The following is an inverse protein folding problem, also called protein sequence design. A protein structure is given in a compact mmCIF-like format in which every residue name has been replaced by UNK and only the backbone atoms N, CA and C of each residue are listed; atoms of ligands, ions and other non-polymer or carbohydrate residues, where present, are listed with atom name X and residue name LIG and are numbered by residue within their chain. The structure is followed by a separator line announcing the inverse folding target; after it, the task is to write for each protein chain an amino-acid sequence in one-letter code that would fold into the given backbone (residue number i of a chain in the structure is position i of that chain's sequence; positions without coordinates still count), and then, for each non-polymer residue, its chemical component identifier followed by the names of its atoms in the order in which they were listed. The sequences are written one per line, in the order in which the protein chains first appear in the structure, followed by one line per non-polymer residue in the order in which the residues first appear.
data_IF_793483148037
#
_entry.id   IF_793483148037
#
_cell.length_a   1.000
_cell.length_b   1.000
_cell.length_c   1.000
_cell.angle_alpha   90.00
_cell.angle_beta   90.00
_cell.angle_gamma   90.00
#
_symmetry.space_group_name_H-M   'P 1'
#
loop_
_entity.id
_entity.type
_entity.pdbx_description
1 polymer ?
#
# COMPACT_ATOMS: atom_id res chain seq x y z
N UNK A 1 65.34 -9.75 51.86
CA UNK A 1 64.60 -10.19 50.34
C UNK A 1 63.26 -10.54 50.74
N UNK A 2 62.79 -9.80 49.83
CA UNK A 2 61.03 -10.06 49.64
C UNK A 2 61.22 -11.11 48.64
N UNK A 3 60.03 -11.98 48.78
CA UNK A 3 59.76 -12.79 47.91
C UNK A 3 58.39 -12.33 47.47
N UNK A 4 57.79 -11.85 46.73
CA UNK A 4 56.34 -11.68 46.14
C UNK A 4 55.81 -12.74 45.35
N UNK A 5 54.77 -13.34 46.32
CA UNK A 5 53.94 -14.86 45.97
C UNK A 5 52.53 -13.59 44.63
N UNK A 6 52.62 -14.27 43.92
CA UNK A 6 51.45 -13.61 42.72
C UNK A 6 50.23 -15.23 42.96
N UNK A 7 49.39 -14.47 43.25
CA UNK A 7 48.03 -15.30 43.87
C UNK A 7 47.12 -15.05 42.36
N UNK A 8 47.34 -16.59 41.61
CA UNK A 8 46.74 -16.52 40.88
C UNK A 8 44.90 -17.00 40.85
N UNK A 9 43.85 -15.93 40.51
CA UNK A 9 42.59 -15.81 40.22
C UNK A 9 42.26 -16.65 39.98
N UNK A 10 41.57 -17.82 40.18
CA UNK A 10 41.05 -18.85 39.37
C UNK A 10 39.46 -18.03 38.85
N UNK A 11 39.27 -17.60 37.86
CA UNK A 11 37.64 -17.40 37.65
C UNK A 11 36.71 -18.87 37.36
N UNK A 12 35.46 -18.84 38.13
CA UNK A 12 34.84 -19.99 38.01
C UNK A 12 34.21 -19.83 36.55
N UNK A 13 34.37 -21.23 35.93
CA UNK A 13 34.02 -21.67 34.85
C UNK A 13 32.39 -22.21 34.42
N UNK A 14 31.55 -21.23 35.23
CA UNK A 14 29.75 -21.59 34.78
C UNK A 14 29.36 -20.28 34.21
N UNK A 15 29.94 -19.22 33.32
CA UNK A 15 28.96 -18.41 32.81
C UNK A 15 28.97 -18.83 31.29
N UNK A 16 29.47 -20.57 30.84
CA UNK A 16 29.88 -20.30 28.97
C UNK A 16 28.31 -20.81 28.72
N UNK A 17 27.13 -21.11 29.62
CA UNK A 17 26.49 -22.19 29.17
C UNK A 17 24.96 -21.22 29.09
N UNK A 18 24.94 -20.56 28.69
CA UNK A 18 23.58 -19.56 28.90
C UNK A 18 23.12 -19.20 27.11
N UNK A 19 24.66 -19.37 26.53
CA UNK A 19 24.50 -18.85 24.91
C UNK A 19 23.91 -19.89 23.55
N UNK A 20 23.63 -21.08 24.30
CA UNK A 20 23.16 -21.96 23.25
C UNK A 20 21.65 -22.35 23.68
N UNK A 21 20.59 -21.02 24.58
CA UNK A 21 19.37 -21.67 23.54
C UNK A 21 18.94 -20.65 22.78
N UNK A 22 19.67 -20.72 21.68
CA UNK A 22 18.33 -20.69 19.95
C UNK A 22 17.77 -21.16 20.36
N UNK A 23 16.60 -20.76 20.85
CA UNK A 23 15.40 -21.61 20.23
C UNK A 23 15.72 -21.51 18.74
N UNK A 24 15.51 -23.11 18.23
CA UNK A 24 15.10 -23.39 16.75
C UNK A 24 14.31 -22.90 16.35
N UNK A 25 14.07 -21.33 15.48
CA UNK A 25 13.03 -21.05 14.89
C UNK A 25 13.28 -21.54 13.85
N UNK A 26 11.69 -22.30 13.41
CA UNK A 26 11.00 -22.98 13.17
C UNK A 26 10.91 -22.11 11.98
N UNK A 27 11.18 -22.95 10.17
CA UNK A 27 11.37 -21.60 8.97
C UNK A 27 9.61 -22.05 8.71
N UNK A 28 9.49 -20.55 8.76
CA UNK A 28 7.79 -20.07 8.63
C UNK A 28 7.41 -20.52 7.09
N UNK A 29 6.41 -21.45 6.58
CA UNK A 29 5.78 -21.94 5.52
C UNK A 29 5.40 -20.57 4.75
N UNK A 30 5.73 -20.76 3.25
CA UNK A 30 5.09 -19.43 2.88
C UNK A 30 3.80 -19.61 2.47
N UNK A 31 3.02 -20.40 3.09
CA UNK A 31 1.58 -20.17 3.04
C UNK A 31 1.31 -19.50 3.83
N UNK A 32 1.76 -19.93 5.06
CA UNK A 32 2.18 -19.05 6.22
C UNK A 32 2.01 -17.41 6.14
N UNK A 33 2.86 -17.14 5.60
CA UNK A 33 3.25 -15.81 5.27
C UNK A 33 2.65 -15.16 4.35
N UNK A 34 1.65 -15.89 3.12
CA UNK A 34 0.89 -15.48 2.11
C UNK A 34 -0.57 -15.05 2.98
N UNK A 35 -0.75 -15.79 4.24
CA UNK A 35 -2.14 -16.29 4.39
C UNK A 35 -1.83 -14.04 5.09
N UNK A 36 -1.09 -14.10 5.64
CA UNK A 36 -0.37 -12.54 5.99
C UNK A 36 -0.69 -11.64 4.74
N UNK A 37 0.27 -11.69 4.01
CA UNK A 37 0.21 -10.82 2.74
C UNK A 37 -0.60 -10.67 1.98
N UNK A 38 -2.00 -11.56 1.58
CA UNK A 38 -2.77 -11.43 1.29
C UNK A 38 -3.78 -9.99 1.56
N UNK A 39 -3.42 -9.48 2.63
CA UNK A 39 -3.81 -8.24 2.97
C UNK A 39 -3.61 -6.75 2.42
N UNK A 40 -2.46 -7.19 1.62
CA UNK A 40 -1.96 -6.41 1.06
C UNK A 40 -2.49 -5.20 0.18
N UNK A 41 -2.90 -3.79 0.59
CA UNK A 41 -3.82 -3.21 -0.74
C UNK A 41 -3.21 -2.96 -2.12
N UNK A 42 -4.33 -3.13 -3.19
CA UNK A 42 -4.09 -2.90 -4.46
C UNK A 42 -4.53 -2.16 -4.67
N UNK A 43 -4.34 -1.53 -6.10
CA UNK A 43 -5.39 -0.49 -6.48
C UNK A 43 -6.55 -1.32 -6.79
N UNK A 44 -7.48 -0.69 -6.69
CA UNK A 44 -8.88 -0.96 -6.66
C UNK A 44 -9.28 -2.89 -6.29
N UNK A 45 -8.89 -2.70 -5.12
CA UNK A 45 -8.32 -3.89 -4.72
C UNK A 45 -8.12 -5.34 -5.66
N UNK A 46 -7.93 -5.36 -6.72
CA UNK A 46 -8.05 -6.02 -7.59
C UNK A 46 -6.86 -7.38 -7.76
N UNK A 47 -5.86 -7.42 -6.16
CA UNK A 47 -4.92 -8.63 -6.10
C UNK A 47 -4.30 -9.06 -7.26
N UNK A 48 -3.69 -8.48 -8.08
CA UNK A 48 -2.86 -9.01 -9.18
C UNK A 48 -2.16 -10.52 -8.95
N UNK A 49 -1.58 -10.45 -7.56
CA UNK A 49 -0.33 -11.10 -7.54
C UNK A 49 -0.75 -12.91 -7.16
N UNK A 50 -0.12 -13.85 -7.78
CA UNK A 50 -0.07 -15.39 -7.29
C UNK A 50 1.20 -15.94 -7.17
N UNK A 51 1.32 -16.78 -6.60
CA UNK A 51 2.12 -17.16 -5.83
C UNK A 51 2.55 -18.62 -6.23
N UNK A 52 3.51 -19.23 -6.98
CA UNK A 52 3.97 -20.46 -6.78
C UNK A 52 5.26 -20.95 -6.02
N UNK A 53 5.34 -22.40 -4.81
CA UNK A 53 6.10 -21.98 -3.84
C UNK A 53 6.59 -23.32 -4.96
N UNK A 54 8.29 -22.80 -4.38
CA UNK A 54 9.03 -24.07 -4.74
C UNK A 54 9.79 -24.66 -3.99
N UNK A 55 10.06 -24.22 -3.20
CA UNK A 55 10.74 -24.93 -1.87
C UNK A 55 10.39 -24.50 -0.84
N UNK A 56 11.09 -24.75 -0.16
CA UNK A 56 10.66 -23.93 2.24
C UNK A 56 11.43 -22.35 1.71
N UNK A 57 12.56 -22.13 1.05
CA UNK A 57 13.06 -20.78 1.45
C UNK A 57 12.76 -20.12 -0.09
N UNK A 58 11.83 -20.44 -1.10
CA UNK A 58 11.96 -20.19 -2.80
C UNK A 58 10.58 -20.03 -2.65
N UNK A 59 10.31 -19.25 -3.45
CA UNK A 59 8.95 -18.93 -4.66
C UNK A 59 8.77 -17.99 -5.43
N UNK A 60 8.15 -18.59 -6.58
CA UNK A 60 7.83 -17.12 -7.90
C UNK A 60 6.65 -16.73 -7.45
N UNK A 61 6.84 -15.38 -7.92
CA UNK A 61 5.95 -14.27 -7.44
C UNK A 61 5.53 -13.93 -8.97
N UNK A 62 4.11 -14.07 -9.61
CA UNK A 62 3.33 -13.75 -10.54
C UNK A 62 2.52 -13.07 -10.36
N UNK A 63 2.66 -12.25 -11.62
CA UNK A 63 0.78 -11.21 -11.71
C UNK A 63 -0.26 -11.83 -12.90
N UNK A 64 -1.46 -11.58 -12.34
CA UNK A 64 -2.68 -12.25 -13.30
C UNK A 64 -2.80 -11.07 -14.35
N UNK A 65 -2.95 -11.18 -15.40
CA UNK A 65 -3.10 -9.72 -16.84
C UNK A 65 -4.98 -9.58 -16.31
N UNK A 66 -5.76 -10.47 -16.34
CA UNK A 66 -7.40 -9.82 -16.39
C UNK A 66 -7.36 -8.97 -14.60
N UNK A 67 -6.26 -9.11 -14.14
CA UNK A 67 -6.60 -8.22 -12.67
C UNK A 67 -5.60 -7.15 -12.90
N UNK A 68 -5.27 -6.44 -14.26
CA UNK A 68 -5.01 -5.10 -14.48
C UNK A 68 -5.55 -3.96 -15.23
N UNK A 69 -5.50 -2.85 -15.26
CA UNK A 69 -5.93 -1.73 -15.48
C UNK A 69 -5.34 -0.75 -16.71
N UNK A 70 -5.79 -1.10 -18.25
CA UNK A 70 -4.96 -1.09 -18.94
C UNK A 70 -5.53 0.45 -19.51
N UNK A 71 -6.57 0.87 -19.24
CA UNK A 71 -6.74 2.23 -18.73
C UNK A 71 -5.97 3.13 -17.94
N UNK A 72 -6.26 2.49 -16.72
CA UNK A 72 -5.99 4.03 -15.44
C UNK A 72 -4.62 3.43 -15.16
N UNK A 73 -3.99 2.55 -15.69
CA UNK A 73 -2.52 2.07 -14.98
C UNK A 73 -2.01 1.64 -16.06
N UNK A 74 -1.87 2.24 -17.59
CA UNK A 74 -1.47 1.08 -18.54
C UNK A 74 -0.12 1.13 -18.46
N UNK A 75 0.93 1.33 -17.76
CA UNK A 75 2.49 1.85 -17.71
C UNK A 75 2.56 0.42 -16.03
N UNK A 76 1.56 0.16 -15.60
CA UNK A 76 1.37 -1.47 -14.55
C UNK A 76 1.86 -0.31 -13.40
N UNK A 77 2.79 0.80 -13.71
CA UNK A 77 3.01 1.40 -12.32
C UNK A 77 2.64 1.20 -10.91
N UNK A 78 1.45 1.44 -10.82
CA UNK A 78 0.74 1.53 -9.80
C UNK A 78 0.68 -0.19 -9.29
N UNK A 79 0.23 -0.95 -10.08
CA UNK A 79 0.16 -2.37 -9.77
C UNK A 79 1.86 -3.12 -9.25
N UNK A 80 2.71 -2.76 -10.19
CA UNK A 80 4.00 -3.00 -9.75
C UNK A 80 4.00 -2.22 -8.60
N UNK A 81 4.05 -1.07 -7.61
CA UNK A 81 3.94 -0.76 -6.48
C UNK A 81 3.33 -1.45 -5.54
N UNK A 82 2.24 -2.11 -5.80
CA UNK A 82 1.36 -3.31 -5.16
C UNK A 82 1.67 -4.70 -5.10
N UNK A 83 3.04 -5.14 -5.99
CA UNK A 83 3.28 -6.23 -5.66
C UNK A 83 4.15 -5.65 -5.18
N UNK A 84 5.01 -4.68 -4.49
CA UNK A 84 6.08 -4.44 -3.54
C UNK A 84 5.24 -3.94 -2.68
N UNK A 85 4.04 -3.79 -1.81
CA UNK A 85 3.55 -3.97 -1.06
C UNK A 85 3.55 -5.07 -0.30
N UNK A 86 2.71 -6.46 -1.56
CA UNK A 86 2.83 -7.22 -0.95
C UNK A 86 3.95 -8.09 -0.82
N UNK A 87 4.90 -7.97 -1.31
CA UNK A 87 6.70 -8.65 -0.97
C UNK A 87 6.73 -8.34 0.53
N UNK A 88 6.83 -6.68 0.38
CA UNK A 88 6.68 -6.18 1.96
C UNK A 88 5.98 -6.73 2.73
N UNK A 89 4.95 -7.06 2.97
CA UNK A 89 3.74 -7.53 3.79
C UNK A 89 4.72 -9.03 4.09
N UNK A 90 4.84 -9.80 2.99
CA UNK A 90 5.85 -10.95 3.18
C UNK A 90 6.85 -11.39 4.23
N UNK A 91 7.97 -10.27 4.12
CA UNK A 91 8.81 -9.94 4.72
C UNK A 91 8.44 -9.71 6.28
N UNK A 92 7.44 -8.62 6.58
CA UNK A 92 7.09 -8.54 7.90
C UNK A 92 6.74 -9.57 8.55
N UNK A 93 5.86 -10.03 7.84
CA UNK A 93 5.34 -11.92 8.22
C UNK A 93 6.31 -12.31 8.90
N UNK A 94 7.60 -13.08 8.07
CA UNK A 94 8.60 -13.71 8.51
C UNK A 94 9.44 -13.02 9.26
N UNK A 95 9.13 -11.89 9.61
CA UNK A 95 10.35 -10.88 10.42
C UNK A 95 10.35 -11.77 11.92
N UNK A 96 8.93 -12.08 12.72
CA UNK A 96 8.82 -12.65 13.96
C UNK A 96 9.74 -14.39 14.37
N UNK A 97 9.91 -14.62 13.01
CA UNK A 97 10.53 -15.91 12.94
C UNK A 97 12.11 -15.67 12.54
N UNK A 98 12.56 -14.37 12.68
CA UNK A 98 14.10 -14.20 12.20
C UNK A 98 14.23 -14.57 11.14
N UNK A 99 13.61 -14.27 10.03
CA UNK A 99 13.60 -14.37 8.54
C UNK A 99 13.42 -13.03 7.50
N UNK A 100 13.55 -12.54 6.49
CA UNK A 100 13.08 -11.95 5.65
C UNK A 100 12.94 -11.96 4.22
N UNK A 101 12.16 -11.44 3.38
CA UNK A 101 11.94 -12.07 2.49
C UNK A 101 12.66 -10.86 1.39
N UNK A 102 13.50 -11.17 0.27
CA UNK A 102 14.02 -10.77 -0.59
C UNK A 102 13.80 -11.37 -1.97
N UNK A 103 13.55 -9.88 -2.97
CA UNK A 103 13.60 -10.52 -4.53
C UNK A 103 14.82 -10.81 -4.88
N UNK A 104 15.19 -12.14 -5.62
CA UNK A 104 16.27 -13.02 -5.90
C UNK A 104 16.53 -12.07 -7.47
N UNK A 105 15.50 -12.18 -8.46
CA UNK A 105 15.53 -11.99 -9.53
C UNK A 105 14.06 -11.24 -9.99
N UNK A 106 14.00 -10.32 -10.86
CA UNK A 106 13.07 -9.81 -11.47
C UNK A 106 13.02 -10.73 -13.05
N UNK A 107 12.28 -11.16 -13.46
CA UNK A 107 11.95 -11.39 -14.35
C UNK A 107 11.85 -11.04 -15.67
N UNK A 108 10.45 -10.70 -15.60
CA UNK A 108 9.51 -9.54 -16.50
C UNK A 108 8.76 -8.39 -15.70
N UNK A 109 9.02 -7.18 -16.20
CA UNK A 109 7.94 -5.75 -15.68
C UNK A 109 6.48 -6.34 -16.08
N UNK A 110 5.74 -5.49 -14.97
CA UNK A 110 4.67 -5.68 -15.47
C UNK A 110 4.04 -5.32 -16.78
N UNK A 111 3.14 -5.52 -17.68
CA UNK A 111 2.68 -5.46 -18.42
C UNK A 111 1.08 -5.42 -18.78
N UNK A 112 0.57 -4.50 -19.31
CA UNK A 112 -0.77 -4.82 -19.68
C UNK A 112 -1.02 -5.46 -20.81
N UNK A 113 -0.03 -5.59 -21.83
CA UNK A 113 0.03 -6.61 -22.90
C UNK A 113 0.15 -8.28 -22.80
N UNK A 114 0.15 -8.22 -21.62
CA UNK A 114 0.38 -9.63 -21.15
C UNK A 114 -1.09 -10.28 -21.27
N UNK A 115 -1.01 -11.59 -22.20
CA UNK A 115 -2.26 -12.29 -21.88
C UNK A 115 -1.92 -13.46 -20.98
N UNK A 116 -1.67 -13.94 -20.33
CA UNK A 116 -1.41 -15.15 -19.62
C UNK A 116 -0.61 -14.37 -18.15
N UNK A 117 -1.05 -15.27 -17.03
CA UNK A 117 -0.27 -15.44 -16.18
C UNK A 117 1.35 -15.26 -15.93
N UNK A 118 2.05 -14.02 -15.69
CA UNK A 118 3.33 -13.94 -16.19
C UNK A 118 4.44 -13.80 -14.78
N UNK A 119 5.63 -14.85 -14.89
CA UNK A 119 6.53 -14.56 -14.09
C UNK A 119 7.01 -13.27 -13.75
N UNK A 120 7.05 -12.83 -12.16
CA UNK A 120 7.22 -11.41 -12.04
C UNK A 120 8.65 -12.05 -11.49
N UNK A 121 8.75 -12.11 -10.57
CA UNK A 121 10.24 -12.48 -9.84
C UNK A 121 10.26 -13.54 -8.61
N UNK A 122 10.99 -13.99 -8.60
CA UNK A 122 11.97 -15.41 -7.83
C UNK A 122 12.27 -14.43 -6.12
N UNK A 123 11.57 -14.74 -5.58
CA UNK A 123 11.29 -14.51 -4.13
C UNK A 123 12.11 -15.77 -3.40
N UNK A 124 13.14 -15.00 -2.68
CA UNK A 124 13.57 -16.38 -0.89
C UNK A 124 13.57 -15.22 0.01
N UNK A 125 13.20 -16.29 0.61
CA UNK A 125 13.56 -16.37 2.40
C UNK A 125 14.53 -16.78 2.95
N UNK A 126 15.58 -15.55 3.55
CA UNK A 126 16.61 -15.60 4.31
C UNK A 126 16.50 -15.35 5.71
N UNK A 127 17.52 -15.81 6.52
CA UNK A 127 17.57 -15.62 8.09
C UNK A 127 18.26 -14.35 7.91
N UNK A 128 17.59 -14.05 9.28
CA UNK A 128 18.67 -12.33 9.09
C UNK A 128 18.29 -12.30 11.21
N UNK A 129 19.15 -11.31 11.20
CA UNK A 129 19.34 -11.00 12.82
C UNK A 129 18.96 -9.41 13.34
N UNK A 130 18.52 -8.89 11.94
CA UNK A 130 17.68 -7.72 12.10
C UNK A 130 16.46 -7.58 12.69
N UNK A 131 15.44 -6.73 13.84
CA UNK A 131 14.49 -7.78 14.23
C UNK A 131 13.51 -6.36 13.46
N UNK A 132 12.63 -7.44 13.13
CA UNK A 132 11.25 -6.57 12.51
C UNK A 132 10.30 -5.46 13.67
N UNK A 133 10.53 -4.34 13.30
CA UNK A 133 10.36 -3.39 14.20
C UNK A 133 8.65 -3.33 14.10
N UNK A 134 7.69 -3.31 12.75
CA UNK A 134 6.72 -3.74 12.55
C UNK A 134 5.86 -4.88 13.30
N UNK A 135 4.56 -4.88 14.06
CA UNK A 135 4.04 -5.72 14.24
C UNK A 135 3.05 -6.40 13.25
N UNK A 136 3.34 -7.52 12.59
CA UNK A 136 2.57 -8.30 11.68
C UNK A 136 0.67 -7.88 11.50
N UNK A 137 0.20 -7.79 12.87
CA UNK A 137 -0.94 -7.69 13.56
C UNK A 137 -1.88 -6.54 12.77
N UNK A 138 -0.73 -5.34 12.11
CA UNK A 138 -1.10 -4.18 11.88
C UNK A 138 -1.92 -4.24 10.37
N UNK A 139 -0.99 -5.26 9.46
CA UNK A 139 -1.35 -5.73 8.25
C UNK A 139 -3.05 -6.42 8.20
N UNK A 140 -3.76 -6.63 9.26
CA UNK A 140 -4.97 -6.86 9.32
C UNK A 140 -6.11 -6.03 9.83
N UNK A 141 -5.09 -4.77 10.39
CA UNK A 141 -5.98 -3.87 11.05
C UNK A 141 -5.91 -2.69 9.88
N UNK A 142 -5.00 -2.64 8.99
CA UNK A 142 -4.67 -1.74 8.28
C UNK A 142 -6.57 -1.10 7.00
N UNK A 143 -6.93 -0.14 7.44
CA UNK A 143 -7.98 0.55 6.48
C UNK A 143 -7.56 1.72 5.46
N UNK A 144 -8.55 1.74 4.14
CA UNK A 144 -8.00 3.17 3.54
C UNK A 144 -9.34 3.67 4.22
N UNK A 145 -9.64 5.38 4.66
CA UNK A 145 -10.66 5.82 5.01
C UNK A 145 -11.04 6.96 4.02
N UNK A 146 -12.26 6.54 3.30
CA UNK A 146 -13.04 7.55 1.96
C UNK A 146 -13.97 8.76 2.75
N UNK A 147 -13.91 8.42 4.17
CA UNK A 147 -15.09 9.13 4.65
C UNK A 147 -15.08 10.22 5.29
N UNK A 148 -15.49 10.99 6.16
CA UNK A 148 -14.95 12.35 7.33
C UNK A 148 -14.03 12.22 8.11
N UNK A 149 -12.72 13.09 8.56
CA UNK A 149 -12.41 13.12 9.19
C UNK A 149 -12.41 14.01 10.37
N UNK A 150 -11.83 13.85 11.89
CA UNK A 150 -12.36 14.61 12.90
C UNK A 150 -11.85 16.02 13.01
N UNK A 151 -10.71 16.33 11.92
CA UNK A 151 -10.14 17.57 11.88
C UNK A 151 -8.74 17.61 12.72
N UNK A 152 -8.31 16.87 13.75
CA UNK A 152 -7.52 16.86 14.43
C UNK A 152 -6.01 16.01 13.37
N UNK A 153 -4.66 17.27 14.05
CA UNK A 153 -3.52 17.07 13.02
C UNK A 153 -3.04 15.57 13.74
N UNK A 154 -2.20 15.11 12.95
CA UNK A 154 -1.29 14.03 13.00
C UNK A 154 -0.15 14.29 14.25
N UNK A 155 -0.15 13.11 14.85
CA UNK A 155 0.99 13.36 16.27
C UNK A 155 2.33 13.47 15.14
N UNK A 156 3.23 14.72 15.99
CA UNK A 156 4.47 14.63 15.79
C UNK A 156 5.33 13.50 15.18
N UNK A 157 5.09 12.58 16.64
CA UNK A 157 6.15 10.95 16.56
C UNK A 157 5.54 10.56 15.38
N UNK A 158 4.42 10.57 15.05
CA UNK A 158 3.97 9.58 13.85
C UNK A 158 4.60 9.83 12.58
N UNK A 159 4.57 11.26 12.67
CA UNK A 159 5.05 12.31 11.27
C UNK A 159 7.00 11.44 11.02
N UNK A 160 7.47 11.60 12.51
CA UNK A 160 9.10 11.49 12.23
C UNK A 160 9.44 10.63 12.09
N UNK A 161 8.29 9.15 12.68
CA UNK A 161 8.48 7.24 12.33
C UNK A 161 8.30 7.47 10.69
N UNK A 162 7.67 8.11 10.17
CA UNK A 162 7.53 8.14 8.65
C UNK A 162 8.41 8.48 7.80
N UNK A 163 8.76 9.79 8.04
CA UNK A 163 9.93 10.94 7.76
C UNK A 163 11.36 9.02 8.21
N UNK A 164 11.37 9.20 9.11
CA UNK A 164 12.47 8.15 9.05
C UNK A 164 12.90 6.62 8.00
N UNK A 165 11.12 6.14 8.56
CA UNK A 165 11.15 5.16 7.78
C UNK A 165 11.13 5.42 5.92
N UNK A 166 10.74 6.48 5.46
CA UNK A 166 11.18 7.10 4.00
C UNK A 166 12.25 6.65 3.56
N UNK A 167 13.39 7.45 4.52
CA UNK A 167 14.66 7.33 4.33
C UNK A 167 15.20 6.22 4.30
N UNK A 168 15.31 5.67 5.39
CA UNK A 168 15.69 3.75 4.94
C UNK A 168 15.82 3.60 3.07
N UNK A 169 14.72 3.81 2.59
CA UNK A 169 14.46 3.75 1.13
C UNK A 169 14.83 4.77 0.33
N UNK A 170 15.52 5.58 0.91
CA UNK A 170 15.93 7.03 -0.08
C UNK A 170 14.86 7.76 -0.60
N UNK A 171 13.76 7.51 0.00
CA UNK A 171 12.46 8.45 -0.05
C UNK A 171 12.54 9.83 1.12
N UNK A 172 12.24 11.13 0.23
CA UNK A 172 11.42 11.93 1.21
C UNK A 172 10.19 12.00 1.34
N UNK A 173 9.38 11.88 3.23
CA UNK A 173 8.36 12.47 3.38
C UNK A 173 8.09 13.91 3.64
N UNK A 174 6.92 14.29 3.01
CA UNK A 174 6.42 15.46 3.48
C UNK A 174 4.89 15.80 3.65
N UNK A 175 4.58 16.38 4.22
CA UNK A 175 2.83 17.03 5.10
C UNK A 175 2.91 18.47 4.95
N UNK A 176 1.33 18.33 5.01
CA UNK A 176 1.00 19.73 5.44
C UNK A 176 -0.02 19.87 5.73
N UNK A 177 0.31 20.96 6.91
CA UNK A 177 -1.67 21.38 7.32
C UNK A 177 -2.38 22.78 7.26
N UNK A 178 -1.74 23.63 5.68
CA UNK A 178 -1.35 24.67 5.66
C UNK A 178 -3.02 24.78 5.08
N UNK A 179 -3.91 24.95 5.12
CA UNK A 179 -5.71 24.74 5.04
C UNK A 179 -5.46 25.31 3.23
N UNK A 180 -4.77 25.97 2.85
CA UNK A 180 -4.97 26.07 1.30
C UNK A 180 -4.27 25.14 0.56
N UNK A 181 -3.31 24.80 1.12
CA UNK A 181 -2.64 23.37 0.23
C UNK A 181 -3.68 22.68 0.45
N UNK A 182 -3.92 21.97 1.27
CA UNK A 182 -5.18 21.35 1.86
C UNK A 182 -6.59 21.05 1.04
N UNK A 183 -6.98 22.51 0.31
CA UNK A 183 -8.13 22.89 -0.15
C UNK A 183 -7.96 22.79 -1.43
N UNK A 184 -6.56 23.06 -2.48
CA UNK A 184 -5.98 22.61 -3.37
C UNK A 184 -6.15 21.55 -3.58
N UNK A 185 -5.66 20.73 -2.89
CA UNK A 185 -5.30 18.94 -3.48
C UNK A 185 -6.43 18.47 -3.76
N UNK A 186 -7.48 18.69 -2.71
CA UNK A 186 -8.68 18.12 -2.05
C UNK A 186 -9.67 18.42 -3.25
N UNK A 187 -9.47 19.81 -3.57
CA UNK A 187 -10.45 20.43 -5.17
C UNK A 187 -9.73 19.85 -6.25
N UNK A 188 -8.19 19.94 -6.13
CA UNK A 188 -7.66 19.20 -7.80
C UNK A 188 -8.05 17.53 -7.75
N UNK A 189 -8.39 17.09 -6.68
CA UNK A 189 -8.85 15.89 -6.57
C UNK A 189 -9.96 15.39 -6.99
N UNK A 190 -10.71 16.42 -6.54
CA UNK A 190 -12.39 16.10 -7.21
C UNK A 190 -12.63 16.74 -9.01
N UNK A 191 -11.72 17.52 -8.86
CA UNK A 191 -11.61 18.37 -10.41
C UNK A 191 -11.09 17.18 -11.44
N UNK A 192 -10.41 16.77 -11.21
CA UNK A 192 -9.40 15.26 -11.80
C UNK A 192 -10.13 14.01 -11.99
N UNK A 193 -11.13 13.67 -10.74
CA UNK A 193 -11.64 12.42 -10.95
C UNK A 193 -12.81 12.98 -11.97
N UNK A 194 -13.77 14.15 -12.00
CA UNK A 194 -14.88 14.01 -12.98
C UNK A 194 -14.25 14.42 -14.27
N UNK A 195 -13.14 14.87 -14.42
CA UNK A 195 -12.50 14.76 -15.91
C UNK A 195 -12.39 13.19 -16.01
N UNK A 196 -11.45 12.63 -15.27
CA UNK A 196 -11.27 11.13 -15.75
C UNK A 196 -12.68 10.27 -16.15
N UNK A 197 -13.51 10.73 -15.44
CA UNK A 197 -15.30 9.83 -15.67
C UNK A 197 -15.48 10.53 -17.17
N UNK A 198 -15.03 11.52 -17.73
CA UNK A 198 -15.67 12.31 -18.86
C UNK A 198 -15.31 10.72 -19.96
N UNK A 199 -14.27 10.11 -20.01
CA UNK A 199 -13.63 8.89 -20.74
C UNK A 199 -14.22 8.15 -20.61
N UNK A 200 -15.01 7.47 -21.43
CA UNK A 200 -15.98 6.30 -21.67
C UNK A 200 -15.01 5.21 -21.25
N UNK A 201 -13.81 4.94 -21.94
CA UNK A 201 -12.91 3.80 -21.24
C UNK A 201 -12.59 3.79 -19.97
N UNK A 202 -12.62 4.78 -19.55
CA UNK A 202 -12.10 4.90 -17.73
C UNK A 202 -13.42 4.42 -17.29
N UNK A 203 -14.46 4.99 -17.99
CA UNK A 203 -15.93 4.67 -17.20
C UNK A 203 -16.38 3.35 -17.04
N UNK A 204 -15.99 2.41 -18.37
CA UNK A 204 -16.34 1.14 -18.58
C UNK A 204 -15.30 0.20 -17.67
N UNK A 205 -14.39 0.26 -17.59
CA UNK A 205 -12.77 -0.21 -16.69
C UNK A 205 -13.58 -0.32 -15.52
N UNK A 206 -14.13 0.72 -14.81
CA UNK A 206 -14.16 1.11 -13.15
C UNK A 206 -15.55 0.55 -13.43
N UNK A 207 -16.68 0.87 -14.01
CA UNK A 207 -17.53 -0.35 -13.55
C UNK A 207 -17.43 -1.42 -13.76
N UNK A 208 -16.59 -2.17 -14.65
CA UNK A 208 -16.11 -3.90 -14.43
C UNK A 208 -15.71 -4.05 -12.95
N UNK A 209 -15.59 -3.22 -12.11
CA UNK A 209 -14.46 -3.44 -10.73
C UNK A 209 -15.50 -3.32 -9.66
N UNK A 210 -16.71 -2.09 -9.98
CA UNK A 210 -17.68 -2.05 -8.75
C UNK A 210 -18.29 -3.27 -8.44
N UNK A 211 -18.48 -3.30 -6.98
CA UNK A 211 -19.56 -4.07 -6.58
C UNK A 211 -20.20 -3.73 -5.45
N UNK A 212 -21.37 -3.78 -5.91
CA UNK A 212 -22.99 -3.03 -5.49
C UNK A 212 -23.55 -3.17 -4.25
N UNK A 213 -22.72 -4.21 -4.19
CA UNK A 213 -23.33 -4.96 -3.01
C UNK A 213 -22.73 -5.80 -1.99
N UNK A 214 -23.27 -6.01 -0.93
CA UNK A 214 -22.81 -7.14 -0.49
C UNK A 214 -22.19 -8.45 -0.51
N UNK A 215 -23.05 -8.70 -1.37
CA UNK A 215 -23.06 -10.31 -1.82
C UNK A 215 -21.97 -10.40 -3.32
N UNK A 216 -22.03 -9.05 -3.92
CA UNK A 216 -21.27 -9.08 -5.03
C UNK A 216 -19.57 -9.00 -4.35
N UNK A 217 -19.34 -8.15 -3.61
CA UNK A 217 -18.10 -7.98 -3.14
C UNK A 217 -17.73 -9.63 -2.07
N UNK A 218 -18.42 -10.33 -1.23
CA UNK A 218 -18.30 -11.36 -0.99
C UNK A 218 -17.93 -12.59 -1.76
N UNK A 219 -18.60 -12.35 -2.90
CA UNK A 219 -18.87 -13.99 -4.23
C UNK A 219 -17.63 -13.39 -4.99
N UNK A 220 -16.89 -12.14 -5.46
CA UNK A 220 -15.90 -12.03 -5.96
C UNK A 220 -14.40 -11.75 -5.39
N UNK A 221 -14.88 -11.24 -4.13
CA UNK A 221 -13.61 -11.02 -3.19
C UNK A 221 -12.64 -10.29 -3.27
N UNK A 222 -12.77 -8.87 -4.87
CA UNK A 222 -11.89 -8.22 -5.21
C UNK A 222 -12.73 -6.72 -5.66
N UNK A 223 -12.48 -5.74 -5.86
CA UNK A 223 -12.80 -4.39 -6.63
C UNK A 223 -13.57 -3.99 -5.64
N UNK A 224 -14.48 -2.89 -6.19
CA UNK A 224 -14.36 -1.52 -5.24
C UNK A 224 -15.95 -1.76 -4.62
N UNK A 225 -15.91 -2.14 -3.06
CA UNK A 225 -16.98 -2.35 -2.92
C UNK A 225 -17.51 -1.06 -2.38
N UNK A 226 -18.63 -0.36 -3.45
CA UNK A 226 -19.49 0.76 -2.88
C UNK A 226 -19.49 1.30 -1.24
N UNK A 227 -19.42 0.52 -0.80
CA UNK A 227 -20.17 1.10 1.02
C UNK A 227 -18.45 1.30 1.68
N UNK A 228 -17.04 0.55 1.47
CA UNK A 228 -16.20 0.89 1.48
C UNK A 228 -15.54 1.95 0.87
N UNK A 229 -16.46 3.03 0.02
CA UNK A 229 -16.27 4.29 -0.65
C UNK A 229 -17.05 5.20 0.13
N UNK A 230 -17.76 4.70 0.91
CA UNK A 230 -19.26 5.62 1.27
C UNK A 230 -20.44 5.73 0.65
N UNK A 231 -20.39 5.05 0.19
CA UNK A 231 -21.41 5.16 -1.34
C UNK A 231 -22.77 4.20 -0.97
N UNK A 232 -23.45 5.01 -1.56
CA UNK A 232 -25.05 3.81 -1.73
C UNK A 232 -24.22 2.96 -3.22
N UNK A 233 -24.75 1.34 -3.12
CA UNK A 233 -24.46 0.85 -4.47
C UNK A 233 -25.62 1.18 -5.47
N UNK A 234 -26.70 1.00 -5.52
CA UNK A 234 -27.47 1.86 -6.10
C UNK A 234 -27.81 2.78 -6.51
N UNK A 235 -27.39 3.88 -5.96
CA UNK A 235 -27.13 5.03 -6.49
C UNK A 235 -25.80 4.91 -7.10
N UNK A 236 -24.69 4.40 -7.24
CA UNK A 236 -23.06 4.53 -7.68
C UNK A 236 -23.81 3.31 -9.00
N UNK A 237 -24.42 2.42 -9.03
CA UNK A 237 -24.90 2.00 -10.40
C UNK A 237 -25.40 2.31 -11.10
N UNK A 238 -26.68 3.29 -10.41
CA UNK A 238 -27.28 4.36 -11.26
C UNK A 238 -26.39 5.26 -12.60
N UNK A 239 -25.44 5.86 -11.32
CA UNK A 239 -24.74 6.93 -11.79
C UNK A 239 -24.12 6.57 -12.91
N UNK A 240 -22.91 5.38 -13.03
CA UNK A 240 -22.60 4.93 -14.09
C UNK A 240 -23.35 4.26 -15.43
N UNK A 241 -24.19 3.97 -14.99
CA UNK A 241 -25.24 3.18 -15.92
C UNK A 241 -25.91 4.71 -16.98
N UNK A 242 -26.27 5.58 -16.22
CA UNK A 242 -26.78 7.04 -16.65
C UNK A 242 -25.96 8.30 -16.61
N UNK A 243 -25.01 8.14 -16.74
CA UNK A 243 -23.58 9.17 -16.63
C UNK A 243 -24.18 10.16 -17.59
N UNK A 244 -24.48 10.31 -17.98
CA UNK A 244 -24.89 11.23 -19.33
C UNK A 244 -26.10 12.38 -18.38
N UNK A 245 -26.61 11.90 -17.46
CA UNK A 245 -28.06 12.20 -16.83
C UNK A 245 -27.26 12.93 -15.58
N UNK A 246 -26.53 11.70 -14.74
CA UNK A 246 -25.86 12.30 -13.51
C UNK A 246 -24.88 13.75 -13.72
N UNK A 247 -24.63 13.53 -14.93
CA UNK A 247 -22.83 14.83 -14.94
C UNK A 247 -23.55 15.90 -15.81
N UNK A 248 -25.00 16.19 -15.88
CA UNK A 248 -25.82 17.34 -16.20
C UNK A 248 -26.69 18.40 -15.16
N UNK A 249 -26.18 19.50 -14.95
CA UNK A 249 -27.03 20.76 -14.38
C UNK A 249 -26.65 20.18 -13.38
N UNK A 250 -28.06 20.26 -12.62
CA UNK A 250 -28.25 20.38 -10.66
C UNK A 250 -27.79 19.01 -10.02
N UNK A 251 -28.18 18.37 -10.93
CA UNK A 251 -27.37 16.76 -10.68
C UNK A 251 -26.32 16.40 -10.26
N UNK A 252 -25.26 17.24 -11.34
CA UNK A 252 -23.56 17.26 -11.29
C UNK A 252 -23.51 18.02 -10.07
N UNK A 253 -23.81 19.29 -10.01
CA UNK A 253 -23.71 19.89 -8.74
C UNK A 253 -23.57 18.69 -7.38
N UNK A 254 -25.14 18.44 -7.23
CA UNK A 254 -25.44 17.56 -6.06
C UNK A 254 -23.90 16.17 -5.82
N UNK A 255 -24.11 15.67 -7.04
CA UNK A 255 -22.74 14.63 -7.01
C UNK A 255 -21.46 15.13 -6.66
N UNK A 256 -21.12 15.85 -6.94
CA UNK A 256 -19.94 17.33 -6.64
C UNK A 256 -19.81 17.56 -5.40
N UNK A 257 -21.44 17.84 -4.70
CA UNK A 257 -21.19 18.44 -3.36
C UNK A 257 -21.27 16.97 -2.51
N UNK A 258 -21.76 15.70 -2.86
CA UNK A 258 -22.02 14.89 -1.92
C UNK A 258 -19.89 14.08 -2.15
N UNK A 259 -19.72 13.90 -2.91
CA UNK A 259 -18.55 13.59 -3.12
C UNK A 259 -17.00 13.90 -2.06
N UNK A 260 -17.73 15.91 -2.34
CA UNK A 260 -17.02 16.98 -1.35
C UNK A 260 -16.88 16.73 -0.29
N UNK A 261 -18.43 16.11 0.68
CA UNK A 261 -18.65 16.35 1.95
C UNK A 261 -17.55 15.17 2.69
N UNK A 262 -17.11 14.05 1.90
CA UNK A 262 -16.62 12.93 2.18
C UNK A 262 -14.66 13.52 2.51
N UNK A 263 -14.18 14.29 1.73
CA UNK A 263 -13.35 15.23 2.63
C UNK A 263 -13.56 16.21 3.95
N UNK A 264 -14.73 15.84 4.29
CA UNK A 264 -15.13 16.84 5.75
C UNK A 264 -13.96 16.75 6.49
N UNK A 265 -13.43 17.68 7.63
CA UNK A 265 -12.38 17.78 8.42
C UNK A 265 -10.93 17.03 7.95
N UNK A 266 -10.89 16.94 6.96
CA UNK A 266 -9.20 16.85 6.29
C UNK A 266 -8.39 17.80 6.82
N UNK A 267 -7.55 17.51 8.08
CA UNK A 267 -6.83 18.38 8.18
C UNK A 267 -5.09 18.51 7.88
N UNK A 268 -4.67 17.38 7.01
CA UNK A 268 -3.50 17.10 6.91
C UNK A 268 -3.48 16.11 5.48
N UNK A 269 -2.37 16.71 4.54
CA UNK A 269 -2.29 16.25 2.99
C UNK A 269 -0.64 15.99 3.31
N UNK A 270 -0.44 14.75 2.73
CA UNK A 270 0.84 13.98 3.09
C UNK A 270 1.44 13.65 1.56
N UNK A 271 2.39 13.50 1.15
CA UNK A 271 3.32 12.69 0.35
C UNK A 271 4.33 12.64 0.21
N UNK A 272 5.25 11.81 -0.23
CA UNK A 272 6.38 10.84 -0.61
C UNK A 272 7.37 11.56 -2.39
N UNK A 273 8.18 11.94 -2.02
CA UNK A 273 8.90 11.86 -3.67
C UNK A 273 10.52 10.72 -3.22
N UNK A 274 10.78 10.32 -4.07
CA UNK A 274 12.09 9.77 -4.13
C UNK A 274 12.02 9.49 -6.12
N UNK A 275 13.37 7.89 -6.24
CA UNK A 275 13.50 7.82 -7.56
C UNK A 275 12.22 7.08 -7.76
N UNK A 276 11.79 7.18 -9.14
CA UNK A 276 10.15 7.11 -9.60
C UNK A 276 10.88 6.82 -10.94
N UNK A 277 11.79 6.15 -11.70
CA UNK A 277 11.84 5.93 -13.18
C UNK A 277 11.55 4.50 -13.45
N UNK A 278 11.84 3.52 -12.74
CA UNK A 278 11.82 1.96 -13.62
C UNK A 278 11.45 1.00 -12.45
N UNK A 279 10.70 -0.09 -12.85
CA UNK A 279 10.35 -1.16 -12.10
C UNK A 279 11.07 -1.44 -10.73
N UNK A 280 11.82 -1.70 -10.39
CA UNK A 280 12.70 -1.52 -9.47
C UNK A 280 12.84 -0.50 -8.42
N UNK A 281 12.33 0.53 -9.15
CA UNK A 281 11.85 1.83 -8.10
C UNK A 281 10.58 2.18 -7.68
N UNK A 282 9.92 1.60 -8.35
CA UNK A 282 8.25 1.89 -8.35
C UNK A 282 7.97 0.24 -7.08
N UNK A 283 8.69 -0.97 -7.04
CA UNK A 283 9.15 -1.90 -6.10
C UNK A 283 9.35 -0.80 -4.58
N UNK A 284 10.36 -0.34 -4.48
CA UNK A 284 11.02 0.11 -3.67
C UNK A 284 9.63 1.28 -2.67
N UNK A 285 9.27 1.97 -3.74
CA UNK A 285 8.21 2.87 -3.24
C UNK A 285 7.11 2.06 -2.71
N UNK A 286 6.99 0.43 -3.07
CA UNK A 286 5.62 -0.14 -2.64
C UNK A 286 5.94 -0.34 -1.15
N UNK A 287 7.38 -1.08 -1.50
CA UNK A 287 7.85 -1.48 -0.17
C UNK A 287 7.48 -0.75 1.40
N UNK A 288 8.24 0.57 0.69
CA UNK A 288 8.01 1.65 1.82
C UNK A 288 6.86 2.54 2.00
N UNK A 289 6.13 2.24 1.13
CA UNK A 289 4.50 2.66 1.19
C UNK A 289 4.03 1.71 2.17
N UNK A 290 4.47 0.61 1.99
CA UNK A 290 3.34 -0.75 3.02
C UNK A 290 3.91 -0.54 4.88
N UNK A 291 5.14 -0.15 4.58
CA UNK A 291 5.78 0.20 6.70
C UNK A 291 5.01 1.35 6.47
N UNK A 292 4.93 2.01 6.02
CA UNK A 292 4.29 3.74 6.11
C UNK A 292 2.65 3.55 6.88
N UNK A 293 2.57 3.09 5.89
CA UNK A 293 0.84 2.68 6.31
C UNK A 293 0.66 2.23 7.09
N UNK A 294 1.58 1.12 7.88
CA UNK A 294 1.31 0.62 8.99
C UNK A 294 1.79 0.96 10.14
N UNK A 295 2.82 2.16 10.31
CA UNK A 295 3.33 2.99 10.84
C UNK A 295 1.80 4.43 11.54
N UNK A 296 1.16 4.25 10.07
CA UNK A 296 -0.18 5.51 10.64
C UNK A 296 -1.12 4.79 10.96
N UNK A 297 -1.29 3.38 10.92
CA UNK A 297 -2.31 2.14 11.26
C UNK A 297 -1.92 1.80 12.95
N UNK A 298 -0.77 1.43 13.21
CA UNK A 298 -0.03 1.45 14.63
C UNK A 298 -0.49 2.97 15.76
N UNK A 299 -0.66 3.97 14.86
CA UNK A 299 -1.31 5.35 15.31
C UNK A 299 -2.90 5.63 14.89
N UNK A 300 -3.23 4.43 15.06
CA UNK A 300 -5.07 4.62 14.57
C UNK A 300 -5.33 5.85 13.59
N UNK A 301 -4.42 5.93 12.95
CA UNK A 301 -4.92 6.69 11.87
C UNK A 301 -4.63 6.15 10.47
N UNK A 302 -5.82 6.95 9.40
CA UNK A 302 -5.79 6.17 8.07
C UNK A 302 -5.83 7.42 7.03
N UNK A 303 -5.27 6.33 6.04
CA UNK A 303 -5.08 7.51 4.88
C UNK A 303 -5.58 6.83 3.72
N UNK A 304 -5.89 8.22 2.17
CA UNK A 304 -6.66 7.68 1.28
C UNK A 304 -5.71 8.43 0.05
N UNK A 305 -5.14 7.35 -0.68
CA UNK A 305 -4.67 7.80 -1.65
C UNK A 305 -5.22 8.41 -2.35
N UNK A 306 -4.76 9.47 -3.50
CA UNK A 306 -5.06 10.17 -4.52
C UNK A 306 -4.22 9.82 -6.04
N UNK A 307 -4.41 8.60 -5.69
CA UNK A 307 -4.08 8.00 -7.09
C UNK A 307 -3.47 8.75 -8.38
N UNK A 308 -4.81 9.32 -9.34
CA UNK A 308 -5.11 10.01 -9.97
C UNK A 308 -4.44 11.60 -10.29
N UNK A 309 -4.09 11.92 -9.16
CA UNK A 309 -3.46 13.37 -9.29
C UNK A 309 -1.84 12.55 -9.70
N UNK A 310 -1.35 11.98 -9.54
CA UNK A 310 -0.32 11.13 -10.41
C UNK A 310 -0.36 10.72 -11.35
N UNK A 311 -1.03 9.95 -12.23
CA UNK A 311 -1.14 9.34 -13.45
C UNK A 311 -1.72 10.49 -14.38
N UNK A 312 -2.51 11.41 -13.61
CA UNK A 312 -3.63 12.31 -14.93
C UNK A 312 -2.25 13.49 -14.88
N UNK A 313 -1.83 13.56 -16.49
CA UNK A 313 -0.38 14.40 -16.29
C UNK A 313 -1.07 15.68 -16.04
N UNK A 314 -1.89 16.68 -16.54
CA UNK A 314 -2.61 17.82 -16.06
C UNK A 314 -2.32 17.99 -14.62
N UNK A 315 -3.02 17.11 -13.72
CA UNK A 315 -2.98 17.18 -12.96
C UNK A 315 -1.47 17.07 -11.55
N UNK A 316 -1.10 16.13 -12.03
CA UNK A 316 0.67 15.99 -11.64
C UNK A 316 1.65 17.27 -12.00
N UNK A 317 1.20 17.72 -12.89
CA UNK A 317 1.76 19.41 -13.30
C UNK A 317 1.76 20.42 -12.42
N UNK A 318 0.05 20.44 -12.38
CA UNK A 318 -0.45 21.26 -11.19
C UNK A 318 0.54 21.03 -9.51
N UNK A 319 -0.01 19.57 -9.57
CA UNK A 319 0.73 19.10 -7.82
C UNK A 319 2.14 19.37 -7.79
N UNK A 320 3.08 19.21 -8.78
CA UNK A 320 4.12 19.45 -9.00
C UNK A 320 5.01 21.02 -8.56
N UNK A 321 4.21 21.92 -9.75
CA UNK A 321 4.22 22.97 -9.26
C UNK A 321 4.21 23.96 -7.96
N UNK A 322 2.99 23.49 -7.55
CA UNK A 322 2.57 24.04 -6.27
C UNK A 322 3.16 22.89 -5.02
N UNK A 323 3.60 21.37 -4.81
CA UNK A 323 4.21 21.19 -3.71
C UNK A 323 5.21 20.99 -3.25
N UNK A 324 5.92 21.30 -2.56
CA UNK A 324 7.67 21.73 -2.13
C UNK A 324 8.07 20.39 -2.45
N UNK A 325 9.50 20.08 -3.15
CA UNK A 325 10.38 19.45 -3.30
C UNK A 325 11.80 19.48 -3.64
N UNK A 326 12.32 19.66 -2.77
CA UNK A 326 13.61 20.84 -2.49
C UNK A 326 14.63 19.92 -3.73
N UNK A 327 14.45 18.72 -3.82
CA UNK A 327 15.01 17.84 -4.50
C UNK A 327 14.87 17.55 -5.84
N UNK A 328 14.91 18.46 -7.24
CA UNK A 328 14.12 17.79 -8.59
C UNK A 328 15.01 16.72 -9.06
N UNK A 329 16.14 15.63 -8.45
CA UNK A 329 16.05 14.80 -9.12
C UNK A 329 15.27 13.71 -8.58
N UNK A 330 14.47 13.72 -7.27
CA UNK A 330 12.90 13.40 -6.71
C UNK A 330 11.61 13.91 -7.52
N UNK A 331 11.15 12.66 -7.59
CA UNK A 331 9.79 12.80 -8.51
C UNK A 331 8.59 12.48 -7.18
N UNK A 332 7.14 13.10 -7.08
CA UNK A 332 6.40 13.42 -5.91
C UNK A 332 5.16 11.94 -7.16
N UNK A 333 5.66 11.00 -6.38
CA UNK A 333 4.71 9.73 -6.78
C UNK A 333 3.47 9.40 -5.54
N UNK A 334 3.67 9.71 -4.63
CA UNK A 334 2.15 9.63 -3.79
C UNK A 334 2.03 10.63 -3.43
N UNK A 335 0.45 10.58 -3.62
CA UNK A 335 -0.19 11.74 -2.07
C UNK A 335 -1.31 11.11 -1.73
N UNK A 336 -1.52 11.80 -0.42
CA UNK A 336 -2.60 11.22 0.27
C UNK A 336 -2.98 12.17 1.51
N UNK A 337 -4.07 12.35 1.42
CA UNK A 337 -4.70 12.66 2.83
C UNK A 337 -4.57 11.91 4.29
N UNK A 338 -4.38 12.03 5.42
CA UNK A 338 -4.09 11.36 6.33
C UNK A 338 -4.69 11.78 8.06
N UNK A 339 -5.67 11.48 8.48
CA UNK A 339 -6.07 11.55 9.69
C UNK A 339 -6.88 10.54 10.65
N UNK A 340 -7.74 11.47 11.53
CA UNK A 340 -8.70 10.24 12.09
C UNK A 340 -9.60 10.51 11.69
N UNK A 341 -10.37 9.37 11.75
CA UNK A 341 -12.39 8.85 11.19
C UNK A 341 -12.40 7.80 12.49
N UNK A 342 -13.91 7.85 11.82
CA UNK A 342 -14.28 6.56 12.32
C UNK A 342 -13.55 5.25 11.64
N UNK A 343 -13.57 3.86 12.44
CA UNK A 343 -12.96 2.44 11.77
C UNK A 343 -14.07 2.28 10.77
N UNK A 344 -13.17 2.84 9.60
CA UNK A 344 -13.73 2.38 8.09
C UNK A 344 -14.25 0.64 7.92
N UNK A 345 -15.10 0.78 6.46
CA UNK A 345 -15.44 -1.03 6.51
C UNK A 345 -14.07 -1.30 5.88
N UNK A 346 -13.99 -2.88 5.85
CA UNK A 346 -12.99 -3.74 5.34
C UNK A 346 -13.69 -4.45 3.93
N UNK A 347 -13.02 -4.09 3.06
CA UNK A 347 -13.51 -4.91 2.02
C UNK A 347 -13.03 -6.74 1.88
N UNK A 348 -13.40 -7.71 1.00
CA UNK A 348 -12.79 -8.76 1.03
C UNK A 348 -11.94 -8.79 0.92
N UNK A 349 -11.12 -10.14 0.50
CA UNK A 349 -9.71 -10.53 -0.23
C UNK A 349 -9.53 -11.90 -0.32
N UNK A 350 -9.00 -12.22 -1.81
CA UNK A 350 -8.86 -13.74 -2.12
C UNK A 350 -8.85 -14.52 -1.13
N UNK A 351 -8.63 -15.31 -0.90
CA UNK A 351 -8.24 -16.36 -0.03
C UNK A 351 -6.63 -16.91 -0.15
N UNK A 352 -5.70 -17.26 0.32
CA UNK A 352 -4.51 -17.91 0.15
C UNK A 352 -4.70 -19.38 -1.16
N UNK A 353 -5.31 -19.71 -0.83
CA UNK A 353 -6.09 -20.95 -2.00
C UNK A 353 -5.85 -20.43 -3.41
N UNK A 354 -6.11 -19.12 -3.73
CA UNK A 354 -6.75 -18.60 -4.70
C UNK A 354 -5.93 -17.73 -5.23
N UNK A 355 -4.60 -17.70 -4.54
CA UNK A 355 -3.19 -16.82 -5.02
C UNK A 355 -2.01 -17.84 -4.79
N UNK A 356 -1.99 -18.99 -4.00
CA UNK A 356 -1.13 -20.18 -4.56
C UNK A 356 -1.34 -20.72 -5.95
N UNK A 357 -0.93 -20.47 -6.96
CA UNK A 357 -0.51 -21.55 -7.80
C UNK A 357 -0.34 -23.19 -7.77
N UNK A 358 -1.53 -23.92 -8.28
CA UNK A 358 -1.45 -24.90 -7.82
C UNK A 358 0.09 -25.58 -8.89
N UNK A 359 0.50 -26.55 -8.67
CA UNK A 359 1.50 -27.40 -9.83
C UNK A 359 0.64 -28.32 -10.45
#
# INVERSE_FOLDING_TARGET
MNGFSFTVLSYPSQQLWSLNKITSLTTPSWRELIEVARWAPTIHNLQPHQVKIISDNEAELFYNPERLLPVEDPESIFTTIALGVFIEHLSIAAGPFGYKVIIDRIHNPVSTQSTKTTLFATLRLISTLEKEEINKSLIFERRTSRTDYNGESLNKNTIQRMEKEARKFGHDFFYSENKEIVDFVIKLNEETLFEDLTSKPTRDELDKLFRYSKKEAKNYKDGLWTKCMGFSGALTKSIFKNYKRWTKGFRKKLLKKYYMSTFKGTSTICWFAGQFNNSEDWIKCGRMFARNWLIMTDENAYIHPFGSLITNVNANNKIVSRLTNPDNSKKIWMIFRAGYSKIPIRSFRLSTNQIIIKV
#
